data_IF_649424073812
#
_entry.id   IF_649424073812
#
_cell.length_a   1.000
_cell.length_b   1.000
_cell.length_c   1.000
_cell.angle_alpha   90.00
_cell.angle_beta   90.00
_cell.angle_gamma   90.00
#
_symmetry.space_group_name_H-M   'P 1'
#
loop_
_entity.id
_entity.type
_entity.pdbx_description
1 polymer ?
#
# COMPACT_ATOMS: atom_id res chain seq x y z
N UNK A 1 4.94 3.15 -10.19
CA UNK A 1 6.15 2.28 -10.07
C UNK A 1 5.56 1.24 -10.51
N UNK A 2 5.60 -0.29 -9.27
CA UNK A 2 5.30 -1.29 -9.37
C UNK A 2 4.15 -1.80 -10.15
N UNK A 3 3.49 -0.50 -10.83
CA UNK A 3 1.85 -0.77 -11.19
C UNK A 3 2.39 -1.27 -12.87
N UNK A 4 2.88 -0.15 -13.42
CA UNK A 4 3.54 -0.03 -15.12
C UNK A 4 5.26 -0.16 -14.45
N UNK A 5 5.89 -0.66 -14.12
CA UNK A 5 7.26 -1.50 -13.96
C UNK A 5 8.50 -1.23 -15.62
N UNK A 6 8.19 -1.32 -16.60
CA UNK A 6 8.46 -1.19 -17.64
C UNK A 6 8.60 -0.06 -18.39
N UNK A 7 7.70 0.30 -18.14
CA UNK A 7 7.08 1.71 -18.45
C UNK A 7 8.24 2.97 -17.78
N UNK A 8 8.36 2.65 -16.27
CA UNK A 8 9.16 3.66 -15.50
C UNK A 8 10.70 3.65 -15.74
N UNK A 9 10.81 1.95 -15.89
CA UNK A 9 12.41 1.51 -16.39
C UNK A 9 12.83 1.87 -17.82
N UNK A 10 11.81 2.21 -18.32
CA UNK A 10 11.87 3.16 -19.98
C UNK A 10 12.23 4.35 -19.88
N UNK A 11 11.52 5.17 -18.71
CA UNK A 11 11.49 6.75 -18.74
C UNK A 11 12.70 6.79 -17.85
N UNK A 12 13.68 6.09 -17.02
CA UNK A 12 14.22 6.61 -16.49
C UNK A 12 15.64 5.69 -16.86
N UNK A 13 15.39 4.80 -18.24
CA UNK A 13 16.64 4.67 -18.71
C UNK A 13 17.58 3.53 -17.92
N UNK A 14 16.73 2.55 -17.24
CA UNK A 14 17.03 1.58 -16.07
C UNK A 14 17.77 0.54 -17.42
N UNK A 15 19.21 -0.38 -16.62
CA UNK A 15 19.35 -1.39 -17.68
C UNK A 15 18.73 -2.39 -17.12
N UNK A 16 18.74 -3.73 -18.01
CA UNK A 16 18.24 -4.80 -17.67
C UNK A 16 18.84 -5.60 -16.40
N UNK A 17 17.66 -6.19 -15.73
CA UNK A 17 17.45 -6.98 -14.01
C UNK A 17 17.83 -5.78 -13.05
N UNK A 18 17.27 -4.36 -13.75
CA UNK A 18 16.99 -3.35 -12.63
C UNK A 18 15.81 -2.73 -12.93
N UNK A 19 15.06 -2.75 -11.47
CA UNK A 19 13.51 -1.63 -11.66
C UNK A 19 13.27 -0.95 -10.41
N UNK A 20 12.42 0.02 -10.44
CA UNK A 20 11.99 0.91 -9.31
C UNK A 20 10.90 0.39 -8.81
N UNK A 21 11.43 0.27 -7.04
CA UNK A 21 10.38 -0.47 -6.91
C UNK A 21 9.84 0.72 -5.78
N UNK A 22 10.10 1.65 -5.29
CA UNK A 22 9.58 2.55 -4.53
C UNK A 22 10.07 3.89 -4.93
N UNK A 23 9.90 5.23 -4.59
CA UNK A 23 10.37 6.81 -4.99
C UNK A 23 10.41 6.97 -3.28
N UNK A 24 10.74 8.38 -3.30
CA UNK A 24 10.39 8.77 -2.70
C UNK A 24 10.41 10.55 -3.00
N UNK A 25 9.49 11.82 -2.76
CA UNK A 25 9.57 13.17 -2.94
C UNK A 25 10.14 13.88 -2.07
N UNK A 26 10.79 14.80 -2.05
CA UNK A 26 11.23 15.79 -0.97
C UNK A 26 11.31 17.02 -1.52
N UNK A 27 10.64 17.71 -0.43
CA UNK A 27 9.70 19.48 -0.93
C UNK A 27 10.07 19.83 0.09
N UNK A 28 9.74 21.51 0.62
CA UNK A 28 9.70 22.08 1.33
C UNK A 28 7.68 21.69 1.56
N UNK A 29 7.75 21.65 2.77
CA UNK A 29 6.15 22.00 3.39
C UNK A 29 5.68 23.52 2.96
N UNK A 30 4.37 22.91 2.32
CA UNK A 30 3.15 24.21 1.68
C UNK A 30 2.32 24.62 3.59
N UNK A 31 2.61 25.80 4.28
CA UNK A 31 1.83 26.16 5.36
C UNK A 31 0.76 26.08 5.16
N UNK A 32 0.04 26.32 3.80
CA UNK A 32 -1.21 26.61 3.39
C UNK A 32 -2.02 24.86 3.32
N UNK A 33 -1.23 23.87 3.51
CA UNK A 33 -1.53 22.54 3.35
C UNK A 33 -1.49 22.15 5.04
N UNK A 34 -2.34 21.96 5.92
CA UNK A 34 -2.62 20.93 7.40
C UNK A 34 -2.37 20.02 6.58
N UNK A 35 -1.58 18.83 6.99
CA UNK A 35 -1.27 17.81 6.93
C UNK A 35 -1.54 17.14 8.72
N UNK A 36 -2.61 16.45 8.81
CA UNK A 36 -2.52 15.56 10.08
C UNK A 36 -1.59 14.24 9.60
N UNK A 37 -1.69 13.15 11.33
CA UNK A 37 -1.08 12.29 11.17
C UNK A 37 -1.97 11.27 10.76
N UNK A 38 -1.99 10.43 9.71
CA UNK A 38 -2.76 9.31 9.77
C UNK A 38 -2.89 8.08 11.15
N UNK A 39 -3.63 7.96 11.40
CA UNK A 39 -3.67 6.41 12.19
C UNK A 39 -3.08 5.51 11.42
N UNK A 40 -2.18 4.62 12.38
CA UNK A 40 -1.66 3.45 12.06
C UNK A 40 -2.26 1.66 12.67
N UNK A 41 -1.46 1.08 12.24
CA UNK A 41 -2.52 -0.20 12.84
C UNK A 41 -1.84 -0.63 13.84
N UNK A 42 -2.54 -0.86 15.00
CA UNK A 42 -1.75 -1.46 16.60
C UNK A 42 -0.65 -1.91 16.36
N UNK A 43 0.42 -1.84 16.76
CA UNK A 43 1.62 -2.80 17.28
C UNK A 43 0.99 -4.15 16.69
N UNK A 44 0.87 -4.80 17.67
CA UNK A 44 0.45 -5.68 17.96
C UNK A 44 -0.38 -6.55 16.38
N UNK A 45 -0.86 -5.72 15.69
CA UNK A 45 -1.37 -6.47 14.58
C UNK A 45 0.24 -6.41 13.24
N UNK A 46 0.86 -5.94 13.56
CA UNK A 46 1.91 -5.78 12.66
C UNK A 46 3.25 -6.47 13.15
N UNK A 47 3.13 -6.33 14.74
CA UNK A 47 4.96 -6.53 15.10
C UNK A 47 4.37 -7.80 15.86
N UNK A 48 5.33 -9.50 15.41
CA UNK A 48 4.79 -10.92 15.89
C UNK A 48 6.01 -11.18 16.66
N UNK A 49 6.37 -11.55 17.94
CA UNK A 49 7.24 -12.35 18.57
C UNK A 49 7.77 -13.83 18.01
N UNK A 50 8.52 -14.49 16.92
CA UNK A 50 8.97 -15.46 17.19
C UNK A 50 8.00 -16.19 16.58
N UNK A 51 6.55 -16.08 16.66
CA UNK A 51 5.39 -16.71 15.57
C UNK A 51 4.35 -15.48 15.56
N UNK A 52 3.82 -15.75 14.31
CA UNK A 52 2.83 -15.17 13.81
C UNK A 52 1.52 -15.45 14.78
N UNK A 53 0.63 -13.98 15.15
CA UNK A 53 -0.63 -14.14 15.62
C UNK A 53 -1.63 -14.73 14.66
N UNK A 54 -2.44 -16.10 14.87
CA UNK A 54 -3.67 -15.96 14.00
C UNK A 54 -4.64 -15.04 13.79
N UNK A 55 -5.02 -15.07 12.63
CA UNK A 55 -6.20 -13.84 12.14
C UNK A 55 -7.36 -13.36 13.21
N UNK A 56 -7.32 -14.73 13.92
CA UNK A 56 -8.71 -14.60 14.92
C UNK A 56 -8.51 -13.80 16.47
N UNK A 57 -7.24 -13.73 16.36
CA UNK A 57 -6.32 -13.24 17.99
C UNK A 57 -6.16 -11.45 16.82
N UNK A 58 -5.92 -11.24 15.92
CA UNK A 58 -5.79 -10.13 15.21
C UNK A 58 -7.64 -9.01 15.37
N UNK A 59 -8.28 -9.45 14.88
CA UNK A 59 -9.53 -8.68 15.01
C UNK A 59 -9.64 -7.74 15.95
N UNK A 60 -9.66 -7.40 17.05
CA UNK A 60 -10.11 -6.82 17.68
C UNK A 60 -9.07 -5.78 17.46
N UNK A 61 -7.85 -5.88 17.53
CA UNK A 61 -6.90 -5.12 16.99
C UNK A 61 -7.20 -3.74 15.48
N UNK A 62 -7.74 -5.15 14.34
CA UNK A 62 -8.64 -4.37 13.59
C UNK A 62 -9.92 -2.90 13.37
N UNK A 63 -10.56 -4.24 13.98
CA UNK A 63 -11.43 -3.13 14.96
C UNK A 63 -11.54 -1.95 15.38
N UNK A 64 -10.29 -1.97 16.32
CA UNK A 64 -10.03 -0.66 16.92
C UNK A 64 -9.24 0.38 15.87
N UNK A 65 -8.89 -0.16 14.71
CA UNK A 65 -7.87 0.50 13.62
C UNK A 65 -9.27 0.96 12.63
N UNK A 66 -10.41 0.25 12.75
CA UNK A 66 -11.29 0.66 11.74
C UNK A 66 -11.93 1.84 12.71
N UNK A 67 -11.82 1.86 13.61
CA UNK A 67 -12.79 3.34 14.75
C UNK A 67 -12.36 4.35 14.35
N UNK A 68 -10.58 4.31 14.89
CA UNK A 68 -9.52 5.47 14.27
C UNK A 68 -9.42 5.46 13.17
N UNK A 69 -9.59 4.67 12.11
CA UNK A 69 -9.84 5.51 10.70
C UNK A 69 -11.21 6.35 10.51
N UNK A 70 -11.71 5.77 11.20
CA UNK A 70 -13.76 6.23 10.67
C UNK A 70 -13.01 7.56 11.53
N UNK A 71 -12.64 7.94 12.47
CA UNK A 71 -12.84 9.27 12.94
C UNK A 71 -11.57 9.84 12.55
N UNK A 72 -10.63 9.64 11.87
CA UNK A 72 -9.58 10.25 11.03
C UNK A 72 -10.11 10.89 9.23
N UNK A 73 -11.40 9.70 8.86
CA UNK A 73 -11.44 10.22 7.90
C UNK A 73 -13.11 10.96 7.66
N UNK A 74 -13.77 11.24 8.92
CA UNK A 74 -14.55 12.46 9.62
C UNK A 74 -13.25 13.77 9.82
N UNK A 75 -12.56 13.73 10.29
CA UNK A 75 -11.87 15.16 10.82
C UNK A 75 -11.49 15.66 9.18
N UNK A 76 -10.75 14.53 8.35
CA UNK A 76 -10.61 14.93 6.99
C UNK A 76 -11.54 15.21 5.91
N UNK A 77 -12.63 15.55 6.10
CA UNK A 77 -14.05 15.38 5.68
C UNK A 77 -14.10 14.09 4.50
N UNK A 78 -13.09 13.42 4.62
CA UNK A 78 -13.41 12.09 3.39
C UNK A 78 -14.29 11.70 3.03
N UNK A 79 -15.12 11.46 1.98
CA UNK A 79 -16.42 10.74 1.42
C UNK A 79 -15.78 8.77 1.04
N UNK A 80 -15.51 8.40 2.72
CA UNK A 80 -15.46 6.75 2.27
C UNK A 80 -16.84 6.24 3.02
N UNK A 81 -16.78 5.51 1.90
CA UNK A 81 -17.83 3.99 2.10
C UNK A 81 -17.55 2.86 3.10
N UNK A 82 -17.85 2.61 4.30
CA UNK A 82 -17.43 0.80 4.67
C UNK A 82 -16.10 1.43 5.70
N UNK A 83 -15.67 0.70 6.22
CA UNK A 83 -14.36 0.78 7.35
C UNK A 83 -13.48 -0.05 6.34
N UNK A 84 -11.91 0.79 6.79
CA UNK A 84 -10.71 0.62 6.36
C UNK A 84 -10.56 -0.79 5.71
N UNK A 85 -10.94 -1.91 6.67
CA UNK A 85 -10.84 -2.89 6.42
C UNK A 85 -11.31 -3.67 4.84
N UNK A 86 -12.75 -3.02 4.72
CA UNK A 86 -13.74 -3.18 3.43
C UNK A 86 -12.92 -2.41 2.27
N UNK A 87 -12.67 -1.21 2.84
CA UNK A 87 -11.83 -0.57 1.29
C UNK A 87 -10.15 -1.36 0.90
N UNK A 88 -9.28 -1.63 2.10
CA UNK A 88 -8.63 -2.25 1.69
C UNK A 88 -8.34 -3.92 1.25
N UNK A 89 -9.41 -4.22 1.33
CA UNK A 89 -10.17 -5.64 1.24
C UNK A 89 -9.89 -5.42 -0.70
N UNK A 90 -10.98 -4.51 -0.85
CA UNK A 90 -11.48 -4.44 -2.41
C UNK A 90 -10.22 -3.74 -3.37
N UNK A 91 -9.16 -3.33 -2.80
CA UNK A 91 -7.73 -3.00 -3.56
C UNK A 91 -7.04 -3.95 -3.80
N UNK A 92 -7.41 -5.28 -3.63
CA UNK A 92 -6.89 -6.88 -4.04
C UNK A 92 -7.60 -7.67 -3.95
N UNK A 93 -8.98 -7.47 -3.84
CA UNK A 93 -10.00 -8.48 -4.45
C UNK A 93 -9.86 -8.68 -5.72
N UNK A 94 -9.40 -8.67 -6.51
CA UNK A 94 -9.43 -8.92 -8.25
C UNK A 94 -8.00 -8.15 -8.83
N UNK A 95 -8.16 -8.77 -9.94
CA UNK A 95 -7.00 -8.71 -10.67
C UNK A 95 -7.31 -6.61 -10.95
N UNK A 96 -7.87 -6.10 -11.89
CA UNK A 96 -8.07 -5.33 -12.11
C UNK A 96 -8.00 -4.43 -10.72
N UNK A 97 -8.49 -4.96 -9.70
CA UNK A 97 -8.02 -3.28 -8.65
C UNK A 97 -6.67 -3.78 -8.17
N UNK A 98 -5.60 -4.59 -8.66
CA UNK A 98 -4.23 -4.64 -8.34
C UNK A 98 -3.30 -3.42 -9.24
N UNK A 99 -4.60 -2.96 -10.69
CA UNK A 99 -3.70 -1.78 -11.37
C UNK A 99 -2.56 -2.21 -12.23
N UNK A 100 -2.28 -3.68 -12.64
CA UNK A 100 -1.52 -3.76 -13.28
C UNK A 100 -0.18 -4.66 -12.21
N UNK A 101 -0.43 -4.57 -11.08
CA UNK A 101 0.70 -5.50 -10.38
C UNK A 101 0.08 -6.97 -10.15
N UNK A 102 -1.06 -7.20 -10.86
CA UNK A 102 -0.89 -8.74 -11.23
C UNK A 102 -0.17 -9.50 -12.29
N UNK A 103 0.44 -8.33 -12.77
CA UNK A 103 1.43 -8.78 -14.26
C UNK A 103 3.02 -8.59 -13.57
N UNK A 104 2.73 -8.41 -12.39
CA UNK A 104 4.50 -7.91 -11.89
C UNK A 104 5.19 -9.29 -12.25
N UNK A 105 4.98 -10.43 -12.01
CA UNK A 105 5.79 -11.37 -12.32
C UNK A 105 6.52 -11.48 -14.05
N UNK A 106 5.36 -11.21 -14.97
CA UNK A 106 5.31 -11.28 -16.65
C UNK A 106 6.61 -10.01 -16.88
N UNK A 107 5.98 -8.76 -16.36
CA UNK A 107 6.79 -7.16 -16.71
C UNK A 107 8.73 -7.91 -15.55
N UNK A 108 8.65 -8.45 -14.33
CA UNK A 108 9.93 -8.28 -14.28
C UNK A 108 10.50 -9.20 -15.17
N UNK A 109 9.92 -10.49 -15.56
CA UNK A 109 10.89 -11.09 -16.73
C UNK A 109 11.28 -10.39 -18.03
N UNK A 110 10.35 -9.38 -18.27
CA UNK A 110 10.55 -8.47 -19.59
C UNK A 110 11.43 -7.76 -19.53
N UNK A 111 11.38 -7.46 -17.94
CA UNK A 111 13.01 -6.27 -17.81
C UNK A 111 14.39 -7.22 -17.48
N UNK A 112 14.16 -9.04 -17.90
CA UNK A 112 15.41 -9.39 -17.82
C UNK A 112 15.39 -10.31 -16.56
N UNK A 113 14.50 -10.33 -15.30
CA UNK A 113 15.00 -11.14 -14.25
C UNK A 113 14.71 -12.77 -14.44
N UNK A 114 15.94 -13.32 -14.57
CA UNK A 114 15.25 -15.17 -14.40
C UNK A 114 14.37 -15.69 -13.54
N UNK A 115 13.28 -15.33 -13.20
CA UNK A 115 12.08 -15.82 -12.62
C UNK A 115 11.83 -16.42 -13.04
N UNK A 116 11.12 -17.79 -11.93
CA UNK A 116 11.01 -19.12 -12.51
C UNK A 116 9.42 -19.59 -12.28
#
# INVERSE_FOLDING_TARGET
MRNHPEAVAQLLGLPPRVFAVFGMTLGKEDPAQQASVKPRLPQPAVLHHERYRPVAEQQADVATYNEAMAAFYAQQQMKVRGTWAVHSGKRVATPEALTGRDRLKEALQALGFPLK
#
